data_IF_550796984005
#
_entry.id   IF_550796984005
#
_cell.length_a   1.000
_cell.length_b   1.000
_cell.length_c   1.000
_cell.angle_alpha   90.00
_cell.angle_beta   90.00
_cell.angle_gamma   90.00
#
_symmetry.space_group_name_H-M   'P 1'
#
loop_
_entity.id
_entity.type
_entity.pdbx_description
1 polymer ?
#
# COMPACT_ATOMS: atom_id res chain seq x y z
N UNK A 1 0.95 -47.92 16.07
CA UNK A 1 -0.23 -46.57 15.83
C UNK A 1 -1.42 -46.58 15.99
N UNK A 2 -2.51 -46.30 16.49
CA UNK A 2 -3.97 -46.42 16.90
C UNK A 2 -4.41 -45.52 15.79
N UNK A 3 -5.74 -46.20 15.63
CA UNK A 3 -6.74 -45.19 14.29
C UNK A 3 -6.88 -43.52 15.19
N UNK A 4 -7.10 -43.77 16.09
CA UNK A 4 -6.74 -42.24 16.72
C UNK A 4 -5.80 -41.39 16.43
N UNK A 5 -4.73 -41.75 16.47
CA UNK A 5 -3.54 -40.94 16.10
C UNK A 5 -3.41 -40.87 14.91
N UNK A 6 -3.78 -41.47 13.98
CA UNK A 6 -4.25 -41.24 12.40
C UNK A 6 -5.33 -40.24 11.86
N UNK A 7 -6.47 -39.96 12.83
CA UNK A 7 -7.24 -39.18 12.87
C UNK A 7 -6.91 -37.71 13.38
N UNK A 8 -5.99 -37.74 14.49
CA UNK A 8 -5.40 -36.76 15.32
C UNK A 8 -4.78 -36.17 14.14
N UNK A 9 -3.40 -36.79 13.46
CA UNK A 9 -2.76 -36.62 12.35
C UNK A 9 -3.43 -35.61 11.75
N UNK A 10 -4.40 -36.48 10.83
CA UNK A 10 -5.14 -35.91 9.54
C UNK A 10 -5.91 -34.74 10.26
N UNK A 11 -6.46 -34.17 11.35
CA UNK A 11 -7.18 -33.42 11.67
C UNK A 11 -5.79 -31.98 11.70
N UNK A 12 -5.19 -31.97 12.37
CA UNK A 12 -4.30 -31.10 12.30
C UNK A 12 -3.43 -31.00 10.81
N UNK A 13 -3.22 -31.67 9.87
CA UNK A 13 -2.98 -31.39 8.75
C UNK A 13 -3.99 -30.67 7.96
N UNK A 14 -5.09 -31.13 8.27
CA UNK A 14 -6.16 -29.86 7.99
C UNK A 14 -6.45 -28.57 7.99
N UNK A 15 -6.26 -28.43 9.54
CA UNK A 15 -6.04 -27.18 9.88
C UNK A 15 -5.03 -26.48 9.53
N UNK A 16 -4.06 -27.20 9.68
CA UNK A 16 -2.72 -26.16 9.19
C UNK A 16 -2.86 -25.92 7.43
N UNK A 17 -3.16 -27.30 6.89
CA UNK A 17 -3.65 -26.71 4.86
C UNK A 17 -5.02 -25.50 4.94
N UNK A 18 -5.60 -24.98 6.09
CA UNK A 18 -6.56 -24.12 5.82
C UNK A 18 -5.77 -22.96 6.37
N UNK A 19 -5.32 -22.61 7.38
CA UNK A 19 -4.47 -21.77 7.87
C UNK A 19 -3.46 -21.33 6.99
N UNK A 20 -2.63 -22.06 6.60
CA UNK A 20 -1.68 -21.98 4.75
C UNK A 20 -2.91 -21.37 4.11
N UNK A 21 -3.82 -21.59 3.73
CA UNK A 21 -4.40 -21.01 2.21
C UNK A 21 -5.16 -19.39 2.51
N UNK A 22 -5.98 -19.45 4.15
CA UNK A 22 -5.67 -17.99 4.85
C UNK A 22 -4.68 -16.90 4.78
N UNK A 23 -3.64 -17.58 5.16
CA UNK A 23 -2.17 -16.93 4.68
C UNK A 23 -1.69 -16.81 3.95
N UNK A 24 -1.99 -17.10 2.55
CA UNK A 24 -1.76 -16.74 1.16
C UNK A 24 -2.82 -15.97 0.64
N UNK A 25 -4.34 -15.85 1.45
CA UNK A 25 -5.28 -14.17 0.75
C UNK A 25 -4.71 -13.26 1.77
N UNK A 26 -4.34 -13.49 2.63
CA UNK A 26 -3.92 -11.92 3.51
C UNK A 26 -2.48 -11.65 2.63
N UNK A 27 -1.58 -12.56 2.46
CA UNK A 27 -0.12 -11.82 1.46
C UNK A 27 -0.87 -11.42 0.28
N UNK A 28 -1.97 -11.84 -0.80
CA UNK A 28 -2.04 -11.16 -1.85
C UNK A 28 -2.62 -9.82 -1.43
N UNK A 29 -3.45 -9.85 -0.64
CA UNK A 29 -4.34 -8.82 -0.15
C UNK A 29 -3.46 -7.36 0.32
N UNK A 30 -2.27 -8.04 1.26
CA UNK A 30 -1.24 -6.96 1.42
C UNK A 30 -0.47 -6.65 0.34
N UNK A 31 -0.16 -7.48 -0.36
CA UNK A 31 -0.05 -7.03 -2.34
C UNK A 31 -0.64 -5.80 -2.51
N UNK A 32 -1.27 -5.73 -3.10
CA UNK A 32 -2.81 -4.99 -3.62
C UNK A 32 -2.34 -3.67 -2.74
N UNK A 33 -2.23 -3.61 -1.65
CA UNK A 33 -2.37 -2.70 -1.02
C UNK A 33 -1.03 -2.00 -0.90
N UNK A 34 0.45 -3.03 -0.45
CA UNK A 34 1.72 -2.08 -1.28
C UNK A 34 1.76 -1.85 -2.54
N UNK A 35 0.89 -2.06 -3.41
CA UNK A 35 0.93 -2.01 -5.14
C UNK A 35 0.27 -0.38 -5.03
N UNK A 36 -1.02 -0.17 -4.70
CA UNK A 36 -2.00 0.98 -4.35
C UNK A 36 -0.96 1.87 -3.65
N UNK A 37 -0.28 1.60 -2.69
CA UNK A 37 0.69 2.70 -2.10
C UNK A 37 1.83 3.00 -2.83
N UNK A 38 2.64 2.04 -3.46
CA UNK A 38 3.38 2.24 -4.03
C UNK A 38 3.39 3.38 -5.19
N UNK A 39 2.06 3.13 -6.07
CA UNK A 39 1.45 4.55 -7.07
C UNK A 39 0.92 5.56 -6.73
N UNK A 40 0.95 5.44 -5.50
CA UNK A 40 0.37 6.61 -4.97
C UNK A 40 1.93 7.52 -4.34
N UNK A 41 2.66 6.53 -4.13
CA UNK A 41 3.96 7.65 -3.57
C UNK A 41 4.38 8.17 -5.26
N UNK A 42 4.91 7.25 -6.42
CA UNK A 42 5.30 7.45 -7.18
C UNK A 42 4.48 8.25 -8.10
N UNK A 43 3.23 8.55 -8.17
CA UNK A 43 2.30 9.85 -8.73
C UNK A 43 2.84 11.46 -7.66
N UNK A 44 3.17 11.22 -6.48
CA UNK A 44 3.65 12.32 -5.84
C UNK A 44 5.21 12.79 -6.09
N UNK A 45 6.25 11.37 -6.36
CA UNK A 45 7.49 12.07 -6.97
C UNK A 45 7.00 12.87 -8.29
N UNK A 46 6.32 12.32 -9.11
CA UNK A 46 6.13 12.81 -10.47
C UNK A 46 5.94 14.07 -10.05
N UNK A 47 4.32 14.48 -9.15
CA UNK A 47 4.34 15.75 -9.21
C UNK A 47 5.25 16.52 -8.87
N UNK A 48 5.90 16.02 -7.70
CA UNK A 48 7.80 17.17 -6.92
C UNK A 48 8.57 16.87 -8.64
N UNK A 49 8.49 16.60 -9.12
CA UNK A 49 9.81 16.78 -10.05
C UNK A 49 8.75 17.54 -11.33
N UNK A 50 7.74 17.47 -11.32
CA UNK A 50 6.68 19.27 -12.41
C UNK A 50 7.06 20.08 -11.82
N UNK A 51 6.73 20.25 -10.55
CA UNK A 51 6.92 21.39 -9.33
C UNK A 51 7.87 21.98 -9.54
N UNK A 52 9.52 20.99 -9.88
CA UNK A 52 11.13 21.67 -9.45
C UNK A 52 11.25 22.14 -11.10
N UNK A 53 10.58 21.13 -11.92
CA UNK A 53 10.69 22.18 -13.04
C UNK A 53 10.19 23.16 -13.69
N UNK A 54 8.81 23.83 -12.98
CA UNK A 54 7.99 24.90 -13.18
C UNK A 54 9.41 26.13 -12.37
N UNK A 55 9.53 25.76 -10.99
CA UNK A 55 10.79 26.58 -9.94
C UNK A 55 12.01 26.43 -11.15
N UNK A 56 12.76 25.84 -12.14
CA UNK A 56 13.77 25.80 -12.59
C UNK A 56 13.60 26.63 -14.13
N UNK A 57 12.25 26.46 -14.67
CA UNK A 57 11.92 27.28 -15.63
C UNK A 57 11.67 29.03 -15.33
N UNK A 58 11.01 29.23 -14.57
CA UNK A 58 10.57 30.32 -14.19
C UNK A 58 11.12 31.21 -12.75
N UNK A 59 11.95 29.99 -12.09
CA UNK A 59 13.07 30.71 -10.91
C UNK A 59 11.90 31.48 -9.95
N UNK A 60 12.20 32.82 -9.90
CA UNK A 60 11.63 33.30 -8.33
C UNK A 60 10.35 34.26 -9.19
N UNK A 61 10.06 34.45 -10.14
CA UNK A 61 9.13 34.45 -10.75
C UNK A 61 7.82 33.11 -11.13
N UNK A 62 7.91 32.47 -10.84
CA UNK A 62 7.04 30.87 -11.06
C UNK A 62 5.65 31.39 -10.31
N UNK A 63 4.50 30.79 -10.96
CA UNK A 63 3.59 31.48 -10.61
C UNK A 63 3.11 30.50 -9.01
N UNK A 64 3.24 30.76 -8.32
CA UNK A 64 2.57 30.05 -6.78
C UNK A 64 1.70 29.15 -7.49
N UNK A 65 0.29 29.72 -8.04
CA UNK A 65 -0.76 28.86 -8.13
C UNK A 65 -0.49 27.19 -9.09
N UNK A 66 0.18 27.67 -10.30
CA UNK A 66 0.83 26.57 -10.76
C UNK A 66 1.41 26.17 -10.37
N UNK A 67 2.16 26.09 -9.10
CA UNK A 67 3.02 25.64 -8.58
C UNK A 67 2.27 24.44 -7.88
N UNK A 68 1.52 25.13 -6.55
CA UNK A 68 0.23 24.44 -5.69
C UNK A 68 -0.52 23.30 -6.40
N UNK A 69 -1.05 23.95 -7.78
CA UNK A 69 -1.99 23.09 -8.39
C UNK A 69 -1.49 21.85 -9.12
N UNK A 70 -0.14 21.99 -9.35
CA UNK A 70 1.12 20.62 -9.71
C UNK A 70 0.99 19.85 -8.60
N UNK A 71 1.18 20.59 -7.09
CA UNK A 71 0.95 19.35 -5.85
C UNK A 71 -0.07 19.16 -5.72
N UNK A 72 -1.06 19.64 -5.29
CA UNK A 72 -2.25 19.11 -4.87
C UNK A 72 -3.36 18.21 -5.00
N UNK A 73 -3.15 17.74 -6.11
CA UNK A 73 -3.70 16.62 -6.83
C UNK A 73 -4.20 15.48 -6.03
N UNK A 74 -4.33 15.71 -4.79
CA UNK A 74 -4.14 14.47 -3.60
C UNK A 74 -5.13 15.12 -2.16
N UNK A 75 -5.37 16.14 -2.40
CA UNK A 75 -6.01 16.29 -1.00
C UNK A 75 -7.45 15.74 -0.92
N UNK A 76 -7.83 14.67 -0.87
CA UNK A 76 -8.66 13.98 -0.33
C UNK A 76 -7.97 12.26 -0.10
N UNK A 77 -8.09 11.97 1.06
CA UNK A 77 -7.99 10.91 1.71
C UNK A 77 -6.57 10.77 2.34
N UNK A 78 -6.13 11.88 3.48
CA UNK A 78 -5.92 11.59 4.79
C UNK A 78 -6.53 11.09 5.50
N UNK A 79 -6.97 9.71 6.07
CA UNK A 79 -7.60 8.86 6.67
C UNK A 79 -6.39 7.70 6.98
N UNK A 80 -5.12 8.18 7.99
CA UNK A 80 -4.08 7.90 8.76
C UNK A 80 -4.83 7.85 10.19
N UNK A 81 -5.48 6.59 10.07
CA UNK A 81 -5.55 6.29 11.72
C UNK A 81 -4.54 5.50 12.50
N UNK A 82 -3.97 6.54 12.89
CA UNK A 82 -2.78 6.73 13.76
C UNK A 82 -3.30 6.03 15.44
N UNK A 83 -3.05 4.45 15.25
CA UNK A 83 -2.76 4.18 16.75
C UNK A 83 -4.55 3.52 17.07
N UNK A 84 -4.64 2.38 16.84
CA UNK A 84 -5.65 1.34 17.57
C UNK A 84 -4.64 -0.22 17.36
N UNK A 85 -3.85 0.55 18.53
CA UNK A 85 -3.23 -0.36 19.93
C UNK A 85 -2.33 -0.29 20.71
#
# INVERSE_FOLDING_TARGET
MSLESIRETVSTLRESREAIHDGRIAIEEAKVDLHARYDRAKRRIERIDRAIDVLRRDGPDADLRELLDTLDGDVGMTEIPIGSR
#
